data_IF_384612536241
#
_entry.id   IF_384612536241
#
_cell.length_a   1.000
_cell.length_b   1.000
_cell.length_c   1.000
_cell.angle_alpha   90.00
_cell.angle_beta   90.00
_cell.angle_gamma   90.00
#
_symmetry.space_group_name_H-M   'P 1'
#
loop_
_entity.id
_entity.type
_entity.pdbx_description
1 polymer ?
#
# COMPACT_ATOMS: atom_id res chain seq x y z
N UNK A 1 -48.33 -23.09 24.97
CA UNK A 1 -49.65 -23.10 23.92
C UNK A 1 -49.39 -22.23 23.33
N UNK A 2 -49.11 -22.27 22.12
CA UNK A 2 -49.87 -21.54 20.99
C UNK A 2 -49.06 -21.64 19.51
N UNK A 3 -49.65 -22.47 18.57
CA UNK A 3 -48.97 -22.64 17.77
C UNK A 3 -48.91 -21.64 16.76
N UNK A 4 -48.37 -20.77 15.92
CA UNK A 4 -47.96 -19.95 14.47
C UNK A 4 -47.95 -20.58 13.35
N UNK A 5 -48.66 -20.80 12.33
CA UNK A 5 -48.52 -21.44 11.38
C UNK A 5 -47.55 -20.82 10.09
N UNK A 6 -46.65 -21.53 9.65
CA UNK A 6 -45.97 -21.38 8.30
C UNK A 6 -47.02 -21.53 6.96
N UNK A 7 -47.29 -20.16 6.24
CA UNK A 7 -48.19 -20.17 5.42
C UNK A 7 -46.83 -20.21 3.77
N UNK A 8 -46.70 -21.44 2.97
CA UNK A 8 -45.82 -21.28 2.07
C UNK A 8 -46.64 -20.20 0.35
N UNK A 9 -46.16 -19.73 -0.02
CA UNK A 9 -46.32 -19.07 -0.91
C UNK A 9 -45.37 -19.01 -2.43
N UNK A 10 -46.26 -20.34 -3.29
CA UNK A 10 -45.80 -20.84 -4.08
C UNK A 10 -46.15 -19.63 -5.21
N UNK A 11 -45.01 -19.49 -6.08
CA UNK A 11 -45.04 -18.80 -7.04
C UNK A 11 -45.25 -19.13 -8.64
N UNK A 12 -45.62 -19.31 -9.66
CA UNK A 12 -45.83 -20.30 -10.96
C UNK A 12 -44.88 -19.31 -11.72
N UNK A 13 -44.35 -20.14 -12.38
CA UNK A 13 -43.20 -19.58 -13.50
C UNK A 13 -44.33 -19.67 -14.75
N UNK A 14 -44.02 -18.39 -15.35
CA UNK A 14 -44.72 -18.03 -16.73
C UNK A 14 -43.41 -17.93 -17.57
N UNK A 15 -43.94 -19.07 -18.66
CA UNK A 15 -42.66 -19.31 -19.98
C UNK A 15 -42.48 -17.85 -20.85
N UNK A 16 -41.90 -17.04 -21.38
CA UNK A 16 -41.95 -16.21 -22.54
C UNK A 16 -40.77 -16.91 -23.41
N UNK A 17 -41.67 -17.03 -25.02
CA UNK A 17 -41.23 -17.37 -26.12
C UNK A 17 -39.97 -16.35 -26.62
N UNK A 18 -38.98 -16.62 -27.19
CA UNK A 18 -38.25 -15.62 -27.81
C UNK A 18 -38.40 -15.99 -28.89
N UNK A 19 -38.40 -14.90 -29.44
CA UNK A 19 -39.11 -13.89 -30.98
C UNK A 19 -37.51 -14.21 -31.67
N UNK A 20 -37.34 -14.66 -32.64
CA UNK A 20 -35.98 -14.70 -33.75
C UNK A 20 -36.77 -13.17 -34.62
N UNK A 21 -35.81 -12.16 -34.68
CA UNK A 21 -35.45 -11.37 -35.37
C UNK A 21 -34.21 -11.47 -36.04
N UNK A 22 -33.76 -11.84 -37.47
CA UNK A 22 -32.87 -11.73 -38.50
C UNK A 22 -33.06 -10.37 -38.62
N UNK A 23 -32.26 -9.56 -38.63
CA UNK A 23 -32.28 -7.88 -39.32
C UNK A 23 -30.42 -8.02 -39.19
N UNK A 24 -29.69 -8.20 -39.96
CA UNK A 24 -28.63 -7.10 -40.75
C UNK A 24 -28.64 -6.00 -41.43
N UNK A 25 -27.91 -5.12 -39.88
CA UNK A 25 -27.24 -4.00 -40.06
C UNK A 25 -26.22 -4.04 -40.06
N UNK A 26 -25.42 -3.29 -41.44
CA UNK A 26 -24.18 -2.91 -41.90
C UNK A 26 -23.96 -1.59 -40.45
N UNK A 27 -23.15 -1.91 -39.78
CA UNK A 27 -22.36 -0.92 -38.68
C UNK A 27 -21.12 -0.55 -39.08
N UNK A 28 -21.13 0.76 -39.97
CA UNK A 28 -19.91 1.49 -40.22
C UNK A 28 -19.27 1.97 -38.92
N UNK A 29 -18.85 1.12 -38.24
CA UNK A 29 -17.28 1.44 -36.93
C UNK A 29 -16.71 2.12 -37.60
N UNK A 30 -17.44 3.39 -37.34
CA UNK A 30 -16.17 4.77 -37.45
C UNK A 30 -14.96 4.57 -36.14
N UNK A 31 -14.18 4.16 -36.40
CA UNK A 31 -12.53 4.25 -35.55
C UNK A 31 -12.77 5.76 -35.45
N UNK A 32 -12.74 6.21 -33.96
CA UNK A 32 -11.89 7.51 -33.31
C UNK A 32 -12.74 7.62 -32.29
N UNK A 33 -11.70 7.39 -30.83
CA UNK A 33 -11.42 7.45 -30.03
C UNK A 33 -10.46 7.07 -30.12
N UNK A 34 -9.22 7.88 -29.66
CA UNK A 34 -8.12 7.31 -29.55
C UNK A 34 -7.71 8.14 -27.95
N UNK A 35 -8.30 7.18 -26.80
CA UNK A 35 -8.23 7.37 -25.58
C UNK A 35 -6.77 7.18 -25.28
N UNK A 36 -6.01 8.57 -25.08
CA UNK A 36 -5.07 8.46 -24.43
C UNK A 36 -4.67 7.24 -23.55
N UNK A 37 -3.54 6.55 -23.46
CA UNK A 37 -3.38 5.79 -22.30
C UNK A 37 -3.08 6.44 -21.62
N UNK A 38 -3.41 6.10 -20.46
CA UNK A 38 -3.04 6.43 -18.73
C UNK A 38 -1.41 6.11 -18.91
N UNK A 39 -0.74 6.77 -18.81
CA UNK A 39 0.85 6.42 -18.36
C UNK A 39 0.95 5.45 -16.66
N UNK A 40 1.32 4.29 -17.13
CA UNK A 40 1.21 3.27 -16.25
C UNK A 40 2.43 3.79 -15.10
N UNK A 41 1.94 3.80 -13.69
CA UNK A 41 3.27 4.14 -12.44
C UNK A 41 4.07 2.82 -12.25
N UNK A 42 4.92 2.86 -12.15
CA UNK A 42 5.70 2.09 -10.94
C UNK A 42 6.77 2.79 -10.73
N UNK A 43 6.19 3.02 -9.07
CA UNK A 43 6.70 4.20 -7.74
C UNK A 43 7.28 3.21 -7.01
N UNK A 44 8.26 3.90 -6.41
CA UNK A 44 8.25 3.37 -4.94
C UNK A 44 8.48 4.61 -3.80
N UNK A 45 8.76 4.29 -2.50
CA UNK A 45 8.97 5.24 -1.72
C UNK A 45 10.64 5.40 -1.58
N UNK A 46 11.78 6.02 -0.66
CA UNK A 46 13.05 6.17 -0.99
C UNK A 46 12.93 7.34 0.43
N UNK A 47 13.41 6.21 1.04
CA UNK A 47 13.69 6.62 2.61
C UNK A 47 14.52 7.11 3.05
N UNK A 48 14.51 8.85 3.67
CA UNK A 48 16.10 9.45 3.14
C UNK A 48 17.12 9.04 4.24
N UNK A 49 16.27 8.40 5.62
CA UNK A 49 16.89 7.75 6.79
C UNK A 49 18.04 6.64 6.55
N UNK A 50 17.64 5.98 5.49
CA UNK A 50 18.68 4.50 5.34
C UNK A 50 19.91 4.74 4.35
N UNK A 51 19.74 6.01 3.70
CA UNK A 51 20.46 6.25 2.92
C UNK A 51 21.95 6.09 3.02
N UNK A 52 22.36 5.66 3.81
CA UNK A 52 23.89 5.49 4.43
C UNK A 52 23.87 3.52 4.06
N UNK A 53 22.95 3.04 3.79
CA UNK A 53 23.12 1.37 3.26
C UNK A 53 22.32 1.65 2.05
N UNK A 54 21.28 2.24 1.75
CA UNK A 54 20.55 2.34 0.20
C UNK A 54 20.45 3.72 -0.53
N UNK A 55 21.88 3.87 -1.12
CA UNK A 55 21.83 5.11 -1.64
C UNK A 55 21.37 5.56 -2.56
N UNK A 56 21.46 6.41 -3.06
CA UNK A 56 20.80 7.10 -4.49
C UNK A 56 21.24 6.22 -6.13
N UNK A 57 22.34 5.51 -5.28
CA UNK A 57 23.26 4.77 -6.52
C UNK A 57 22.96 3.30 -6.96
N UNK A 58 22.41 3.32 -5.44
CA UNK A 58 21.42 1.28 -5.35
C UNK A 58 20.16 1.43 -5.84
N UNK A 59 19.76 2.33 -6.46
CA UNK A 59 18.16 2.78 -7.25
C UNK A 59 18.21 2.50 -8.85
N UNK A 60 17.47 1.41 -8.85
CA UNK A 60 17.38 1.32 -10.25
C UNK A 60 16.31 2.29 -10.82
N UNK A 61 16.49 3.26 -10.98
CA UNK A 61 15.61 4.44 -11.73
C UNK A 61 14.99 4.19 -12.87
N UNK A 62 16.04 3.48 -14.13
CA UNK A 62 15.38 2.82 -15.07
C UNK A 62 14.02 2.18 -15.09
N UNK A 63 13.59 1.67 -14.21
CA UNK A 63 12.82 0.95 -13.59
C UNK A 63 11.32 1.54 -13.09
N UNK A 64 11.48 3.01 -12.85
CA UNK A 64 10.85 3.34 -12.02
C UNK A 64 10.15 4.82 -12.82
N UNK A 65 8.63 4.80 -13.09
CA UNK A 65 8.47 6.25 -13.37
C UNK A 65 8.10 7.19 -12.25
N UNK A 66 7.99 6.90 -11.05
CA UNK A 66 8.23 8.00 -10.03
C UNK A 66 9.23 7.48 -9.22
N UNK A 67 9.29 8.43 -8.18
CA UNK A 67 10.23 8.41 -6.90
C UNK A 67 9.88 9.24 -6.30
N UNK A 68 9.08 8.87 -4.41
CA UNK A 68 8.81 9.52 -3.42
C UNK A 68 9.88 9.92 -2.53
N UNK A 69 10.21 10.86 -2.23
CA UNK A 69 11.03 10.82 -1.34
C UNK A 69 10.98 11.15 0.40
N UNK A 70 10.96 10.35 0.99
CA UNK A 70 10.26 10.07 2.28
C UNK A 70 10.72 10.51 3.67
N UNK A 71 10.40 11.20 4.72
CA UNK A 71 9.33 12.23 4.98
C UNK A 71 9.74 13.64 4.97
N UNK A 72 9.01 14.66 4.46
CA UNK A 72 8.84 16.17 4.99
C UNK A 72 7.15 15.70 5.90
N UNK A 73 7.55 16.37 7.55
CA UNK A 73 6.69 16.00 8.35
C UNK A 73 6.07 17.29 8.65
N UNK A 74 4.42 17.57 8.73
CA UNK A 74 3.55 18.36 9.21
C UNK A 74 4.29 19.00 10.77
N UNK A 75 3.99 20.32 10.59
CA UNK A 75 4.81 21.04 12.33
C UNK A 75 3.51 21.65 12.50
N UNK A 76 3.31 22.19 13.49
CA UNK A 76 2.37 23.01 14.30
C UNK A 76 2.59 24.41 13.33
N UNK A 77 3.16 24.80 13.04
CA UNK A 77 3.28 26.06 12.70
C UNK A 77 2.81 25.93 11.08
N UNK A 78 1.62 26.11 10.47
CA UNK A 78 0.96 25.70 9.17
C UNK A 78 1.98 26.25 7.74
N UNK A 79 2.86 27.31 8.23
CA UNK A 79 3.77 27.79 7.53
C UNK A 79 5.10 26.92 6.90
N UNK A 80 5.19 25.97 7.95
CA UNK A 80 6.35 25.05 7.47
C UNK A 80 6.30 23.78 7.76
N UNK A 81 6.79 22.87 7.00
CA UNK A 81 6.72 21.46 6.65
C UNK A 81 8.71 21.12 6.86
N UNK A 82 8.88 20.21 7.80
CA UNK A 82 10.39 19.47 8.15
C UNK A 82 10.65 18.62 7.83
N UNK A 83 11.84 18.56 6.90
CA UNK A 83 12.83 17.27 6.72
C UNK A 83 13.50 16.47 7.65
N UNK A 84 13.71 16.88 9.23
CA UNK A 84 13.79 16.39 10.39
C UNK A 84 13.19 14.60 10.43
N UNK A 85 13.96 14.19 11.01
CA UNK A 85 14.14 12.89 10.74
C UNK A 85 13.96 12.17 9.11
N UNK A 86 14.28 13.04 8.38
CA UNK A 86 15.05 12.09 6.48
C UNK A 86 16.57 12.79 6.49
N UNK A 87 17.23 12.72 5.52
CA UNK A 87 17.91 13.88 5.23
C UNK A 87 17.77 14.73 4.23
N UNK A 88 17.34 15.99 5.05
CA UNK A 88 17.76 17.38 3.90
C UNK A 88 18.42 17.96 3.29
N UNK A 89 20.25 16.98 3.44
CA UNK A 89 20.93 17.39 2.45
C UNK A 89 21.03 16.68 1.03
N UNK A 90 20.06 15.72 1.00
CA UNK A 90 20.22 14.55 0.67
C UNK A 90 18.94 14.88 -1.14
N UNK A 91 18.17 15.09 -0.43
CA UNK A 91 16.46 15.52 -1.03
C UNK A 91 17.15 16.29 -2.50
N UNK A 92 17.96 17.57 -2.24
CA UNK A 92 18.27 17.65 -3.92
C UNK A 92 18.98 17.03 -4.53
N UNK A 93 20.06 16.04 -4.38
CA UNK A 93 20.27 15.03 -4.92
C UNK A 93 19.65 13.96 -5.58
N UNK A 94 18.48 13.68 -4.87
CA UNK A 94 17.72 12.79 -4.98
C UNK A 94 16.84 13.57 -6.08
N UNK A 95 16.01 14.58 -5.87
CA UNK A 95 15.61 15.31 -7.26
C UNK A 95 16.21 15.04 -8.54
N UNK A 96 17.71 15.74 -8.31
CA UNK A 96 18.29 15.63 -9.47
C UNK A 96 18.84 14.27 -10.32
N UNK A 97 19.23 13.25 -9.34
CA UNK A 97 19.04 12.43 -9.87
C UNK A 97 17.69 11.33 -10.83
N UNK A 98 16.83 11.54 -10.02
CA UNK A 98 15.29 11.11 -10.42
C UNK A 98 14.93 11.71 -11.76
N UNK A 99 15.19 13.46 -11.72
CA UNK A 99 14.83 13.65 -13.21
C UNK A 99 16.06 13.43 -13.97
N UNK A 100 17.28 13.45 -14.23
CA UNK A 100 18.60 13.02 -15.24
C UNK A 100 17.99 11.42 -15.36
N UNK A 101 17.42 10.84 -14.95
CA UNK A 101 16.69 9.46 -15.18
C UNK A 101 15.37 9.71 -15.80
N UNK A 102 14.61 10.78 -16.05
CA UNK A 102 12.94 10.78 -16.50
C UNK A 102 12.23 10.48 -15.42
N UNK A 103 12.54 10.24 -14.28
CA UNK A 103 12.11 9.86 -13.48
C UNK A 103 11.31 10.74 -12.15
N UNK A 104 9.92 11.16 -12.35
CA UNK A 104 9.17 12.22 -11.76
C UNK A 104 9.68 12.07 -10.51
N UNK A 105 9.86 13.49 -9.48
CA UNK A 105 10.92 13.62 -8.34
C UNK A 105 9.28 13.69 -7.27
N UNK A 106 8.56 13.21 -6.56
CA UNK A 106 7.88 14.07 -5.26
C UNK A 106 8.75 13.52 -3.96
N UNK A 107 7.90 14.60 -2.97
CA UNK A 107 8.25 14.27 -1.83
C UNK A 107 7.09 14.08 -1.29
N UNK A 108 7.03 12.80 0.00
CA UNK A 108 5.90 12.15 0.45
C UNK A 108 5.58 13.71 1.91
N UNK A 109 4.71 14.34 1.97
CA UNK A 109 4.02 14.62 3.40
C UNK A 109 3.42 14.04 4.14
N UNK A 110 3.77 14.14 6.02
CA UNK A 110 3.05 13.27 6.38
C UNK A 110 4.19 11.46 7.16
N UNK A 111 3.31 10.68 6.61
CA UNK A 111 3.59 9.34 7.00
C UNK A 111 2.77 9.13 8.72
N UNK A 112 3.68 8.13 9.40
CA UNK A 112 2.85 7.17 10.08
C UNK A 112 3.15 8.26 11.75
N UNK A 113 4.48 8.66 11.75
CA UNK A 113 4.96 10.06 12.52
C UNK A 113 4.73 11.33 12.20
N UNK A 114 4.22 11.43 11.04
CA UNK A 114 4.93 13.04 10.37
C UNK A 114 3.14 13.82 10.36
N UNK A 115 2.33 12.76 10.52
CA UNK A 115 0.86 13.29 10.25
C UNK A 115 0.00 14.34 11.48
N UNK A 116 1.29 14.78 12.43
CA UNK A 116 0.51 14.90 13.73
C UNK A 116 -0.16 16.63 13.91
N UNK A 117 0.14 17.04 12.86
CA UNK A 117 -0.38 18.39 12.61
C UNK A 117 -1.74 18.58 11.15
N UNK A 118 -1.60 17.81 10.73
CA UNK A 118 -2.39 17.61 9.22
C UNK A 118 -3.74 18.52 9.55
N UNK A 119 -4.50 17.97 10.48
CA UNK A 119 -6.09 18.77 10.85
C UNK A 119 -6.00 19.69 11.61
N UNK A 120 -4.97 20.29 12.26
CA UNK A 120 -4.79 22.06 12.72
C UNK A 120 -4.34 22.68 11.34
N UNK A 121 -3.64 22.11 10.10
CA UNK A 121 -2.65 23.21 8.86
C UNK A 121 -4.15 23.17 7.68
N UNK A 122 -5.00 22.51 8.25
CA UNK A 122 -6.01 22.26 7.07
C UNK A 122 -7.45 23.00 7.30
N UNK A 123 -7.73 22.88 9.09
CA UNK A 123 -8.64 22.90 9.65
C UNK A 123 -9.59 24.15 9.78
N UNK A 124 -8.83 25.54 9.04
CA UNK A 124 -9.57 26.86 8.63
C UNK A 124 -9.09 27.09 7.83
N UNK A 125 -9.88 28.15 6.75
CA UNK A 125 -9.84 28.60 5.67
C UNK A 125 -8.43 29.11 5.19
N UNK A 126 -8.34 30.03 6.67
CA UNK A 126 -6.91 31.00 6.66
C UNK A 126 -5.41 29.93 6.80
N UNK A 127 -5.55 29.01 7.27
CA UNK A 127 -4.70 28.18 7.55
C UNK A 127 -4.47 27.16 5.95
N UNK A 128 -5.59 26.65 5.83
CA UNK A 128 -5.36 26.19 4.24
C UNK A 128 -4.74 26.79 3.11
N UNK A 129 -5.44 28.21 3.08
CA UNK A 129 -4.72 29.14 2.14
C UNK A 129 -2.90 29.35 2.62
N UNK A 130 -2.41 29.13 3.97
CA UNK A 130 -1.22 29.71 4.49
C UNK A 130 -0.32 27.96 4.05
N UNK A 131 -0.97 27.18 4.12
CA UNK A 131 -0.53 25.75 3.92
C UNK A 131 -0.24 25.69 2.13
N UNK A 132 -1.38 25.96 1.56
CA UNK A 132 -1.05 25.78 0.30
C UNK A 132 0.41 26.70 0.06
N UNK A 133 0.19 27.82 0.08
CA UNK A 133 1.66 28.29 -0.39
C UNK A 133 2.87 27.48 0.52
N UNK A 134 3.06 27.19 1.63
CA UNK A 134 3.47 26.46 2.27
C UNK A 134 4.52 25.44 1.54
N UNK A 135 3.50 24.71 0.97
CA UNK A 135 3.90 23.42 -0.19
C UNK A 135 4.26 23.75 -1.59
N UNK A 136 3.61 24.64 -2.50
CA UNK A 136 4.11 25.46 -3.46
C UNK A 136 5.49 25.84 -3.19
N UNK A 137 5.68 27.16 -1.94
CA UNK A 137 6.99 27.30 -1.75
C UNK A 137 8.27 25.88 -1.77
N UNK A 138 7.69 25.26 -1.01
CA UNK A 138 8.74 24.01 -1.06
C UNK A 138 8.96 23.17 -1.81
N UNK A 139 8.19 22.67 -3.02
CA UNK A 139 7.64 22.19 -3.91
C UNK A 139 8.74 22.99 -4.99
N UNK A 140 8.92 24.65 -5.01
CA UNK A 140 9.65 25.76 -5.54
C UNK A 140 10.91 25.37 -5.48
N UNK A 141 11.31 25.29 -4.05
CA UNK A 141 12.53 25.50 -3.62
C UNK A 141 13.41 24.23 -3.86
N UNK A 142 12.63 23.31 -3.68
CA UNK A 142 13.33 22.13 -4.08
C UNK A 142 13.02 20.82 -5.62
N UNK A 143 12.49 22.03 -6.72
CA UNK A 143 11.97 21.68 -7.79
C UNK A 143 11.50 20.61 -7.99
N UNK A 144 10.70 20.17 -7.03
CA UNK A 144 9.37 19.22 -7.73
C UNK A 144 8.75 18.68 -8.46
N UNK A 145 8.72 17.55 -9.30
CA UNK A 145 7.69 17.21 -9.55
C UNK A 145 6.18 17.17 -9.31
N UNK A 146 6.34 16.64 -7.79
CA UNK A 146 5.04 16.60 -7.57
C UNK A 146 5.32 16.63 -5.32
N UNK A 147 3.69 16.29 -5.37
CA UNK A 147 4.05 16.04 -3.78
C UNK A 147 2.70 15.04 -3.68
N UNK A 148 3.69 13.83 -2.44
CA UNK A 148 2.23 12.47 -2.31
C UNK A 148 1.68 12.89 -0.80
N UNK A 149 0.39 13.35 -1.04
CA UNK A 149 0.18 13.51 0.99
C UNK A 149 0.08 11.94 1.33
N UNK A 150 0.43 11.77 2.47
CA UNK A 150 0.53 10.47 3.07
C UNK A 150 0.14 11.03 4.83
N UNK A 151 -1.36 11.61 4.99
CA UNK A 151 -1.78 11.45 6.07
C UNK A 151 -2.26 10.54 6.52
N UNK A 152 -2.40 9.94 7.87
CA UNK A 152 -2.43 8.92 8.25
C UNK A 152 -3.34 9.19 9.77
N UNK A 153 -4.73 9.80 10.03
CA UNK A 153 -5.69 9.58 9.06
C UNK A 153 -6.98 10.43 9.21
N UNK A 154 -7.40 10.83 8.00
CA UNK A 154 -7.94 12.38 8.45
C UNK A 154 -9.46 11.80 8.95
N UNK A 155 -9.55 12.60 9.98
CA UNK A 155 -10.41 11.91 10.61
C UNK A 155 -10.71 10.55 11.69
N UNK A 156 -9.27 9.98 11.53
CA UNK A 156 -9.11 9.00 12.38
C UNK A 156 -7.99 9.42 12.93
N UNK A 157 -7.56 8.53 14.10
CA UNK A 157 -6.58 8.75 14.45
C UNK A 157 -5.20 7.75 14.21
N UNK A 158 -4.22 7.94 13.56
CA UNK A 158 -2.82 7.30 13.36
C UNK A 158 -2.31 6.90 14.81
N UNK A 159 -1.28 7.22 14.80
CA UNK A 159 0.41 6.96 16.06
C UNK A 159 -0.10 7.19 17.39
N UNK A 160 -1.86 8.01 17.68
CA UNK A 160 -2.21 7.93 18.75
C UNK A 160 -2.17 9.42 19.26
N UNK A 161 -1.68 10.38 18.91
CA UNK A 161 -1.66 11.60 19.48
C UNK A 161 -1.93 12.20 18.04
N UNK A 162 -1.91 11.95 17.24
CA UNK A 162 -2.51 12.96 15.99
C UNK A 162 -3.71 14.10 16.46
N UNK A 163 -3.63 15.45 15.83
CA UNK A 163 -4.95 16.35 16.03
C UNK A 163 -6.14 16.05 14.64
N UNK A 164 -7.17 15.56 15.31
CA UNK A 164 -8.20 15.02 14.20
C UNK A 164 -9.34 15.51 14.51
N UNK A 165 -10.73 15.93 14.00
CA UNK A 165 -11.20 16.51 13.41
C UNK A 165 -12.60 15.49 12.80
N UNK A 166 -13.53 15.79 12.70
CA UNK A 166 -14.81 14.68 12.33
C UNK A 166 -14.43 15.86 10.67
N UNK A 167 -13.99 17.25 10.28
CA UNK A 167 -14.22 17.53 9.46
C UNK A 167 -12.97 17.06 8.50
N UNK A 168 -12.09 16.37 8.62
CA UNK A 168 -10.71 16.35 8.38
C UNK A 168 -10.55 16.27 6.45
N UNK A 169 -11.64 15.12 6.64
CA UNK A 169 -11.63 14.64 5.54
C UNK A 169 -11.60 15.48 4.23
N UNK A 170 -13.28 17.00 4.66
CA UNK A 170 -14.06 18.01 3.82
C UNK A 170 -12.51 18.84 3.83
N UNK A 171 -11.86 19.45 4.55
CA UNK A 171 -11.29 20.08 4.86
C UNK A 171 -10.12 19.53 4.06
N UNK A 172 -9.67 18.30 3.67
CA UNK A 172 -8.71 17.99 3.21
C UNK A 172 -8.67 17.91 1.81
N UNK A 173 -10.25 17.91 1.45
CA UNK A 173 -10.48 18.16 -0.29
C UNK A 173 -10.82 19.74 -0.52
N UNK A 174 -11.22 20.87 0.61
CA UNK A 174 -10.98 22.27 0.42
C UNK A 174 -9.43 22.41 0.05
N UNK A 175 -8.35 22.08 1.11
CA UNK A 175 -7.50 22.17 0.41
C UNK A 175 -6.51 21.97 -0.66
N UNK A 176 -6.92 20.48 -1.33
CA UNK A 176 -6.23 19.97 -2.63
C UNK A 176 -7.08 20.85 -3.75
N UNK A 177 -8.80 21.29 -3.54
CA UNK A 177 -8.56 21.89 -4.57
C UNK A 177 -8.34 23.39 -4.37
N UNK A 178 -8.09 24.24 -3.31
CA UNK A 178 -6.77 25.55 -3.22
C UNK A 178 -5.96 25.33 -3.97
N UNK A 179 -5.54 24.19 -3.53
CA UNK A 179 -3.81 23.79 -3.82
C UNK A 179 -3.77 23.55 -5.44
N UNK A 180 -4.88 23.39 -6.62
CA UNK A 180 -5.17 23.06 -7.63
C UNK A 180 -5.40 24.54 -8.98
N UNK A 181 -5.64 25.24 -7.67
CA UNK A 181 -6.05 26.48 -7.74
C UNK A 181 -4.98 27.84 -7.94
N UNK A 182 -3.77 27.55 -7.16
CA UNK A 182 -2.45 28.22 -7.05
C UNK A 182 -1.56 28.12 -8.30
N UNK A 183 -1.07 28.80 -8.82
CA UNK A 183 -0.47 28.67 -10.63
C UNK A 183 0.52 27.94 -9.98
N UNK A 184 1.67 27.56 -9.08
CA UNK A 184 2.43 26.30 -8.71
C UNK A 184 2.00 24.99 -8.66
N UNK A 185 0.81 25.24 -7.73
CA UNK A 185 -0.11 23.53 -7.74
C UNK A 185 -0.64 23.17 -8.77
N UNK A 186 -1.02 23.76 -9.66
CA UNK A 186 -2.25 23.10 -10.34
C UNK A 186 -1.01 22.43 -11.55
N UNK A 187 0.51 22.33 -11.89
CA UNK A 187 1.04 21.81 -12.40
C UNK A 187 2.03 20.65 -11.95
N UNK A 188 1.88 20.76 -10.38
CA UNK A 188 2.64 19.69 -9.58
C UNK A 188 1.56 18.14 -9.69
N UNK A 189 2.15 17.34 -9.47
CA UNK A 189 1.76 15.67 -9.78
C UNK A 189 0.94 15.80 -8.19
N UNK A 190 -0.09 15.22 -7.91
CA UNK A 190 -0.49 15.33 -6.60
C UNK A 190 -1.12 14.01 -6.38
N UNK A 191 -0.68 13.35 -5.17
CA UNK A 191 -0.95 11.92 -5.18
C UNK A 191 -1.40 12.15 -3.86
N UNK A 192 -1.76 10.88 -3.31
CA UNK A 192 -2.07 10.41 -1.65
C UNK A 192 -1.74 9.01 -1.26
N UNK A 193 -1.25 8.71 -0.29
CA UNK A 193 -1.42 7.16 0.42
C UNK A 193 -2.87 7.08 1.30
N UNK A 194 -3.33 6.04 0.89
CA UNK A 194 -4.81 5.78 1.63
C UNK A 194 -4.86 4.86 2.20
N UNK A 195 -5.86 4.59 3.10
CA UNK A 195 -5.72 2.80 4.04
C UNK A 195 -6.52 2.58 2.78
N UNK A 196 -6.92 0.98 3.06
CA UNK A 196 -7.71 0.14 2.73
C UNK A 196 -9.21 0.20 2.48
N UNK A 197 -9.46 1.54 2.79
CA UNK A 197 -10.93 1.87 3.04
C UNK A 197 -10.47 3.43 2.86
N UNK A 198 -12.07 3.77 1.92
CA UNK A 198 -11.86 5.24 1.71
C UNK A 198 -12.17 5.82 3.22
N UNK A 199 -11.21 7.44 2.99
CA UNK A 199 -11.60 8.41 3.82
C UNK A 199 -12.94 8.37 4.66
N UNK A 200 -12.71 8.62 6.36
CA UNK A 200 -13.96 8.65 6.54
C UNK A 200 -14.73 9.65 6.90
N UNK A 201 -15.77 10.59 6.55
CA UNK A 201 -16.91 11.36 7.30
C UNK A 201 -17.02 11.76 8.11
N UNK A 202 -17.43 13.00 8.62
CA UNK A 202 -18.21 13.39 9.94
C UNK A 202 -18.56 12.42 10.48
N UNK A 203 -19.10 10.89 9.95
CA UNK A 203 -19.78 10.50 10.91
C UNK A 203 -19.52 9.45 11.52
N UNK A 204 -17.62 9.31 11.30
CA UNK A 204 -17.00 8.19 11.24
C UNK A 204 -16.83 6.92 10.89
N UNK A 205 -17.78 7.39 9.12
CA UNK A 205 -17.87 5.72 8.51
C UNK A 205 -17.53 6.56 7.17
N UNK A 206 -16.81 5.32 6.37
CA UNK A 206 -16.48 5.75 5.29
C UNK A 206 -17.23 6.68 4.00
N UNK A 207 -16.67 6.88 3.67
CA UNK A 207 -17.17 8.26 2.65
C UNK A 207 -17.76 6.92 1.20
N UNK A 208 -19.41 7.47 1.12
CA UNK A 208 -19.69 6.74 -0.24
C UNK A 208 -19.40 7.87 -1.50
N UNK A 209 -18.76 8.45 -1.05
CA UNK A 209 -18.37 9.58 -2.98
C UNK A 209 -17.26 10.20 -2.42
N UNK A 210 -16.09 9.93 -3.26
CA UNK A 210 -14.42 10.42 -2.76
C UNK A 210 -14.37 11.06 -4.59
N UNK A 211 -15.56 11.12 -5.48
CA UNK A 211 -15.12 11.42 -6.99
C UNK A 211 -14.76 13.64 -6.68
N UNK A 212 -14.54 13.91 -5.56
CA UNK A 212 -14.53 14.82 -5.33
C UNK A 212 -12.79 14.80 -5.20
N UNK A 213 -12.06 14.18 -4.63
CA UNK A 213 -11.06 13.91 -4.76
C UNK A 213 -9.97 13.48 -5.88
N UNK A 214 -10.89 12.57 -6.65
CA UNK A 214 -10.62 11.66 -8.62
C UNK A 214 -10.31 13.39 -9.35
N UNK A 215 -11.02 14.51 -8.97
CA UNK A 215 -10.89 15.46 -9.72
C UNK A 215 -9.57 16.41 -9.50
N UNK A 216 -9.20 16.00 -8.17
CA UNK A 216 -7.82 17.57 -7.78
C UNK A 216 -6.54 15.82 -7.57
N UNK A 217 -6.47 14.94 -7.29
CA UNK A 217 -5.26 13.80 -7.38
C UNK A 217 -5.28 13.60 -8.68
N UNK A 218 -4.08 13.01 -8.66
CA UNK A 218 -3.58 12.29 -10.54
C UNK A 218 -3.21 10.53 -9.66
N UNK A 219 -3.49 10.26 -8.86
CA UNK A 219 -4.00 8.90 -8.27
C UNK A 219 -3.81 8.86 -6.60
N UNK A 220 -4.68 7.88 -5.84
CA UNK A 220 -4.16 7.38 -4.89
C UNK A 220 -3.36 6.29 -4.86
N UNK A 221 -2.33 5.91 -3.53
CA UNK A 221 -1.47 4.76 -3.67
C UNK A 221 -2.55 3.83 -2.23
N UNK A 222 -3.35 2.81 -2.30
CA UNK A 222 -3.60 2.48 -1.99
C UNK A 222 -2.51 1.47 -0.60
N UNK A 223 -2.35 1.92 0.52
CA UNK A 223 -1.66 1.21 1.16
C UNK A 223 -2.03 -0.54 1.55
N UNK A 224 -1.99 -1.30 0.93
CA UNK A 224 -2.30 -2.67 1.24
C UNK A 224 -1.36 -3.64 1.54
N UNK A 225 -0.84 -3.03 2.98
CA UNK A 225 0.41 -3.56 3.66
C UNK A 225 -0.44 -3.05 5.04
N UNK A 226 0.40 -4.09 6.26
CA UNK A 226 0.08 -4.10 7.32
C UNK A 226 -1.04 -4.26 7.79
N UNK A 227 -1.74 -5.38 7.02
CA UNK A 227 -3.14 -5.81 7.46
C UNK A 227 -3.18 -6.96 8.71
N UNK A 228 -2.08 -7.75 8.74
CA UNK A 228 -1.49 -8.46 10.05
C UNK A 228 -0.11 -8.09 10.65
N UNK A 229 0.14 -8.19 12.04
CA UNK A 229 1.17 -8.03 12.60
C UNK A 229 0.89 -8.65 14.00
N UNK A 230 1.49 -8.34 15.01
CA UNK A 230 1.75 -7.87 16.39
C UNK A 230 0.44 -7.57 17.29
N UNK A 231 -0.42 -6.80 16.41
CA UNK A 231 -1.74 -6.08 16.92
C UNK A 231 -2.67 -7.53 16.32
N UNK A 232 -2.56 -8.17 15.60
CA UNK A 232 -3.85 -9.17 15.35
C UNK A 232 -3.73 -10.40 15.98
N UNK A 233 -5.19 -11.00 15.75
CA UNK A 233 -5.44 -11.94 17.10
C UNK A 233 -4.79 -13.55 16.30
N UNK A 234 -4.26 -13.50 15.36
CA UNK A 234 -3.14 -15.16 15.01
C UNK A 234 -2.63 -14.63 14.03
N UNK A 235 -1.64 -15.09 13.57
CA UNK A 235 -0.85 -14.57 12.56
C UNK A 235 -1.45 -15.02 10.85
N UNK A 236 -0.98 -13.70 10.29
CA UNK A 236 -2.27 -13.20 8.76
C UNK A 236 -1.18 -12.81 8.07
N UNK A 237 -1.64 -13.14 6.81
CA UNK A 237 -0.73 -11.92 5.63
C UNK A 237 -0.29 -10.85 6.21
N UNK A 238 0.53 -10.01 5.78
CA UNK A 238 1.19 -8.92 5.87
C UNK A 238 -0.17 -8.07 4.55
N UNK A 239 -0.01 -8.48 3.77
CA UNK A 239 -0.20 -7.71 2.16
C UNK A 239 -1.15 -8.60 1.32
N UNK A 240 -2.16 -9.02 1.58
CA UNK A 240 -2.99 -10.24 1.36
C UNK A 240 -4.12 -9.60 0.20
N UNK A 241 -3.48 -10.11 -1.36
CA UNK A 241 -4.30 -9.84 -2.64
C UNK A 241 -5.70 -9.79 -2.13
N UNK A 242 -6.36 -11.27 -1.50
CA UNK A 242 -7.00 -11.68 -1.19
C UNK A 242 -7.84 -12.44 0.13
N UNK A 243 -8.90 -12.07 1.03
CA UNK A 243 -8.93 -12.65 1.86
C UNK A 243 -10.64 -13.40 1.99
N UNK A 244 -11.11 -13.24 0.69
CA UNK A 244 -12.52 -13.85 1.22
C UNK A 244 -13.20 -15.47 1.29
N UNK A 245 -11.72 -15.93 0.69
CA UNK A 245 -11.80 -17.61 1.45
C UNK A 245 -11.39 -17.80 2.52
N UNK A 246 -10.84 -16.79 3.37
CA UNK A 246 -10.38 -17.04 4.95
C UNK A 246 -11.45 -17.07 5.90
N UNK A 247 -11.19 -17.52 6.74
CA UNK A 247 -12.53 -17.48 8.20
C UNK A 247 -12.96 -16.04 8.15
N UNK A 248 -14.09 -16.13 8.55
CA UNK A 248 -14.63 -14.83 9.01
C UNK A 248 -13.89 -13.71 9.79
N UNK A 249 -13.24 -14.68 10.77
CA UNK A 249 -12.54 -13.85 11.82
C UNK A 249 -10.51 -13.18 11.56
N UNK A 250 -10.39 -13.95 10.21
CA UNK A 250 -9.38 -13.68 9.71
C UNK A 250 -10.06 -12.77 8.42
N UNK A 251 -10.91 -12.43 8.10
CA UNK A 251 -11.21 -11.39 6.75
C UNK A 251 -10.88 -9.71 7.55
N UNK A 252 -9.06 -9.60 7.45
CA UNK A 252 -8.92 -8.22 8.02
C UNK A 252 -9.15 -6.88 6.75
N UNK A 253 -9.30 -7.57 5.29
CA UNK A 253 -9.63 -6.63 4.26
C UNK A 253 -8.09 -7.29 3.37
N UNK A 254 -8.05 -6.66 1.99
CA UNK A 254 -7.19 -7.12 0.88
C UNK A 254 -7.16 -6.02 -0.39
N UNK A 255 -6.10 -6.18 -1.27
CA UNK A 255 -6.18 -5.52 -2.37
C UNK A 255 -7.69 -5.41 -3.08
N UNK A 256 -8.28 -6.98 -3.37
CA UNK A 256 -9.35 -7.36 -4.22
C UNK A 256 -10.52 -6.17 -3.54
N UNK A 257 -10.72 -6.31 -2.05
CA UNK A 257 -11.91 -5.53 -1.28
C UNK A 257 -11.71 -4.19 -1.00
N UNK A 258 -9.98 -3.51 -1.18
CA UNK A 258 -9.96 -2.23 -0.86
C UNK A 258 -10.52 -2.17 -2.62
N UNK A 259 -9.45 -2.33 -3.47
CA UNK A 259 -9.76 -1.35 -4.45
C UNK A 259 -11.20 -1.46 -5.13
N UNK A 260 -12.08 -2.59 -4.55
CA UNK A 260 -13.74 -2.50 -5.39
C UNK A 260 -14.28 -1.31 -3.84
N UNK A 261 -13.85 -1.17 -2.47
CA UNK A 261 -14.74 -0.13 -2.12
C UNK A 261 -13.72 1.32 -2.43
N UNK A 262 -13.05 1.57 -2.81
CA UNK A 262 -12.59 2.76 -3.63
C UNK A 262 -13.09 3.37 -4.85
N UNK A 263 -13.58 2.15 -5.53
CA UNK A 263 -14.02 2.19 -6.84
C UNK A 263 -15.63 2.18 -6.86
N UNK A 264 -16.12 1.59 -5.15
CA UNK A 264 -17.83 1.63 -5.81
C UNK A 264 -17.86 3.48 -4.57
N UNK A 265 -16.94 3.97 -4.18
CA UNK A 265 -17.25 5.13 -3.37
C UNK A 265 -16.65 6.64 -4.75
N UNK A 266 -16.39 6.02 -6.30
CA UNK A 266 -16.09 6.66 -7.01
C UNK A 266 -14.55 7.17 -7.21
N UNK A 267 -13.79 6.58 -6.87
CA UNK A 267 -12.14 6.35 -7.13
C UNK A 267 -12.19 6.11 -8.63
N UNK A 268 -11.73 6.34 -10.09
CA UNK A 268 -11.51 5.66 -11.12
C UNK A 268 -10.05 4.35 -11.06
N UNK A 269 -10.43 3.25 -11.12
CA UNK A 269 -9.42 2.45 -11.57
C UNK A 269 -8.14 2.87 -11.84
N UNK A 270 -8.60 3.96 -12.97
CA UNK A 270 -7.02 4.60 -13.66
C UNK A 270 -6.46 5.73 -12.58
N UNK A 271 -6.66 5.65 -11.92
CA UNK A 271 -6.23 6.72 -10.65
C UNK A 271 -5.89 5.96 -9.35
N UNK A 272 -5.96 4.87 -9.41
CA UNK A 272 -5.45 3.86 -8.33
C UNK A 272 -4.27 3.13 -8.53
N UNK A 273 -3.30 3.16 -7.64
CA UNK A 273 -1.99 2.81 -7.56
C UNK A 273 -2.40 1.40 -6.67
N UNK A 274 -1.30 0.25 -6.89
CA UNK A 274 -1.90 -0.52 -5.65
C UNK A 274 -0.34 -0.54 -4.23
N UNK A 275 -0.98 0.12 -3.65
CA UNK A 275 0.86 0.02 -2.81
C UNK A 275 1.05 -2.00 -2.07
N UNK A 276 2.39 -1.51 -2.46
CA UNK A 276 2.68 -3.48 -1.97
C UNK A 276 4.09 -3.27 -1.69
N UNK A 277 4.50 -4.04 -0.22
CA UNK A 277 5.05 -4.23 0.54
C UNK A 277 6.68 -4.69 0.18
N UNK A 278 8.04 -3.98 0.66
CA UNK A 278 9.25 -4.86 0.56
C UNK A 278 9.61 -5.77 1.83
N UNK A 279 8.59 -6.14 2.60
CA UNK A 279 8.96 -6.11 3.97
C UNK A 279 7.82 -7.42 4.46
N UNK A 280 8.18 -7.90 5.43
CA UNK A 280 6.87 -8.91 6.49
C UNK A 280 6.94 -8.62 7.62
N UNK A 281 6.09 -9.22 8.43
CA UNK A 281 6.05 -9.52 9.78
C UNK A 281 6.28 -10.52 10.36
N UNK A 282 6.99 -10.30 11.58
CA UNK A 282 7.23 -11.72 11.95
C UNK A 282 6.08 -11.85 13.23
N UNK A 283 6.21 -13.20 13.76
CA UNK A 283 5.74 -13.98 14.69
C UNK A 283 6.41 -14.62 15.60
N UNK A 284 6.08 -14.97 17.27
CA UNK A 284 6.52 -15.81 17.83
C UNK A 284 5.55 -17.27 18.18
N UNK A 285 5.52 -18.49 17.09
CA UNK A 285 5.37 -19.64 17.14
C UNK A 285 5.20 -20.43 17.81
N UNK A 286 5.30 -21.07 19.01
CA UNK A 286 5.14 -22.38 19.59
C UNK A 286 5.30 -23.64 18.42
N UNK A 287 6.59 -24.46 18.46
CA UNK A 287 6.74 -25.24 17.36
C UNK A 287 5.11 -26.16 17.41
N UNK A 288 4.55 -26.24 18.39
CA UNK A 288 3.17 -27.29 18.35
C UNK A 288 1.88 -26.80 17.63
N UNK A 289 1.87 -25.26 17.74
CA UNK A 289 1.12 -24.43 16.63
C UNK A 289 1.47 -23.99 15.15
N UNK A 290 2.63 -24.51 15.09
CA UNK A 290 3.43 -24.11 13.70
C UNK A 290 2.85 -25.06 12.39
N UNK A 291 2.37 -25.94 12.77
CA UNK A 291 1.77 -26.83 12.13
C UNK A 291 0.30 -27.70 12.16
N UNK A 292 -0.41 -27.97 10.58
CA UNK A 292 -1.07 -28.83 10.71
C UNK A 292 -1.05 -30.06 11.23
N UNK A 293 -1.63 -30.74 11.86
CA UNK A 293 -1.11 -32.08 12.47
C UNK A 293 -2.43 -33.13 11.74
N UNK A 294 -2.04 -34.29 11.13
CA UNK A 294 -2.95 -35.01 10.91
C UNK A 294 -3.86 -35.53 11.53
N UNK A 295 -4.67 -36.17 11.40
CA UNK A 295 -6.13 -36.97 12.36
C UNK A 295 -5.58 -38.14 12.74
N UNK A 296 -4.33 -38.16 13.36
CA UNK A 296 -4.07 -38.88 14.38
C UNK A 296 -3.26 -38.03 15.05
N UNK A 297 -2.94 -36.76 15.14
CA UNK A 297 -2.34 -35.75 16.05
C UNK A 297 -0.85 -35.79 15.72
N UNK A 298 -0.20 -36.00 14.78
CA UNK A 298 1.30 -36.07 14.34
C UNK A 298 1.14 -35.02 13.16
N UNK A 299 2.39 -34.15 13.31
CA UNK A 299 2.83 -32.94 12.47
C UNK A 299 2.60 -33.39 11.42
N UNK A 300 2.48 -33.04 9.82
CA UNK A 300 1.99 -33.19 8.28
C UNK A 300 3.46 -32.66 7.70
N UNK A 301 3.88 -31.76 8.27
CA UNK A 301 5.24 -30.80 7.86
C UNK A 301 5.01 -29.70 6.89
N UNK A 302 2.85 -29.29 7.46
CA UNK A 302 2.56 -28.40 6.42
C UNK A 302 1.95 -27.22 7.64
N UNK A 303 2.91 -25.97 7.22
CA UNK A 303 2.49 -24.82 8.14
C UNK A 303 1.27 -24.59 8.38
N UNK A 304 0.55 -24.37 9.71
CA UNK A 304 -0.62 -24.16 9.94
C UNK A 304 -1.33 -22.62 9.18
N UNK A 305 -2.63 -23.07 8.90
CA UNK A 305 -3.28 -21.41 8.75
C UNK A 305 -3.62 -20.58 9.85
N UNK A 306 -3.24 -19.40 9.73
CA UNK A 306 -3.76 -18.13 11.33
C UNK A 306 -2.94 -18.99 12.36
N UNK A 307 -2.02 -19.77 12.64
CA UNK A 307 -1.58 -20.21 13.86
C UNK A 307 -1.86 -19.13 15.04
N UNK A 308 -2.17 -19.52 16.54
CA UNK A 308 -1.59 -18.32 17.26
C UNK A 308 -0.12 -18.06 17.47
N UNK A 309 -0.03 -17.16 18.29
CA UNK A 309 1.31 -16.20 18.55
C UNK A 309 1.38 -15.92 19.70
N UNK A 310 2.56 -15.77 20.36
CA UNK A 310 2.81 -15.60 21.87
C UNK A 310 3.57 -13.75 21.68
N UNK A 311 2.24 -12.83 21.72
CA UNK A 311 2.34 -11.74 21.74
C UNK A 311 3.70 -10.73 22.77
N UNK A 312 3.61 -11.27 23.57
CA UNK A 312 5.07 -11.03 24.68
C UNK A 312 6.27 -11.48 24.46
N UNK A 313 6.40 -12.21 23.27
CA UNK A 313 7.71 -12.74 22.49
C UNK A 313 7.73 -12.41 21.19
N UNK A 314 7.63 -10.78 21.09
CA UNK A 314 7.43 -10.07 19.60
C UNK A 314 9.35 -10.30 19.21
N UNK A 315 9.18 -11.01 18.60
CA UNK A 315 10.87 -10.97 17.73
C UNK A 315 11.36 -10.15 17.39
N UNK A 316 12.74 -9.83 16.93
CA UNK A 316 13.31 -8.71 16.83
C UNK A 316 13.14 -8.79 15.17
N UNK A 317 12.80 -7.85 14.61
CA UNK A 317 13.21 -7.86 12.75
C UNK A 317 14.75 -7.95 12.30
N UNK A 318 14.95 -7.27 11.03
CA UNK A 318 16.00 -7.02 10.57
C UNK A 318 17.24 -6.07 11.27
N UNK A 319 18.06 -5.69 10.33
CA UNK A 319 18.96 -4.34 11.05
C UNK A 319 18.50 -2.70 10.67
N UNK A 320 16.88 -3.01 10.02
CA UNK A 320 16.19 -1.47 9.83
C UNK A 320 14.83 -1.33 10.72
N UNK A 321 14.48 -2.73 11.26
CA UNK A 321 13.36 -2.82 12.60
C UNK A 321 13.70 -1.82 13.45
N UNK A 322 12.57 -1.08 13.79
CA UNK A 322 12.36 -0.09 15.11
C UNK A 322 12.75 -0.74 16.25
N UNK A 323 13.43 -0.67 17.13
CA UNK A 323 13.93 -1.35 18.69
C UNK A 323 12.47 -1.18 19.37
N UNK A 324 12.52 -1.66 20.20
CA UNK A 324 11.62 -1.42 21.74
C UNK A 324 12.06 -0.13 22.04
N UNK A 325 10.39 0.73 22.29
CA UNK A 325 11.51 2.00 22.87
C UNK A 325 9.93 2.75 23.35
N UNK A 326 10.10 4.23 23.05
CA UNK A 326 9.29 5.28 23.33
C UNK A 326 8.47 5.97 22.47
N UNK A 327 7.50 5.62 22.04
CA UNK A 327 7.06 6.34 20.27
C UNK A 327 7.15 7.67 20.68
N UNK A 328 7.10 9.00 19.43
CA UNK A 328 6.50 10.20 19.51
C UNK A 328 5.94 10.31 20.62
N UNK A 329 4.38 9.76 20.92
CA UNK A 329 3.21 9.75 21.78
C UNK A 329 3.64 9.35 22.99
N UNK A 330 5.19 9.27 23.50
CA UNK A 330 4.84 9.10 24.97
C UNK A 330 4.93 7.68 25.33
N UNK A 331 4.44 6.81 24.46
CA UNK A 331 3.92 5.15 24.78
C UNK A 331 5.38 4.43 24.10
N UNK A 332 5.04 3.48 25.17
CA UNK A 332 5.99 2.10 25.00
C UNK A 332 5.48 1.55 24.09
N UNK A 333 6.27 1.02 23.32
CA UNK A 333 6.38 0.28 22.17
C UNK A 333 7.13 -0.95 22.25
N UNK A 334 6.86 -2.04 22.07
CA UNK A 334 7.32 -3.53 21.59
C UNK A 334 8.32 -2.99 20.09
N UNK A 335 9.54 -3.92 20.18
CA UNK A 335 10.15 -4.00 18.34
C UNK A 335 9.07 -4.24 17.47
N UNK A 336 9.15 -4.04 16.23
CA UNK A 336 8.15 -3.79 15.06
C UNK A 336 7.85 -5.28 14.67
N UNK A 337 9.46 -5.87 14.57
CA UNK A 337 9.56 -7.42 14.18
C UNK A 337 9.54 -7.36 12.67
N UNK A 338 9.59 -6.26 12.05
CA UNK A 338 9.54 -6.49 10.92
C UNK A 338 11.18 -6.56 9.73
N UNK A 339 10.83 -7.46 8.54
CA UNK A 339 11.67 -7.60 8.01
C UNK A 339 11.63 -7.62 6.13
N UNK A 340 12.19 -6.65 6.14
CA UNK A 340 12.75 -6.59 4.55
C UNK A 340 12.98 -7.64 3.75
N UNK A 341 12.84 -7.71 2.60
CA UNK A 341 13.24 -9.04 1.92
C UNK A 341 14.61 -8.90 2.03
N UNK A 342 15.76 -8.32 1.81
CA UNK A 342 16.93 -8.76 1.86
C UNK A 342 17.15 -9.13 3.11
N UNK A 343 16.46 -8.48 4.70
CA UNK A 343 16.76 -9.02 5.65
C UNK A 343 16.02 -10.43 5.87
N UNK A 344 15.20 -10.82 5.14
CA UNK A 344 14.92 -12.08 5.67
C UNK A 344 16.09 -13.20 4.68
N UNK A 345 17.11 -12.75 3.71
CA UNK A 345 17.76 -13.60 3.02
C UNK A 345 19.19 -13.05 4.20
N UNK A 346 19.35 -11.88 4.89
CA UNK A 346 20.00 -12.26 5.45
C UNK A 346 20.29 -12.78 7.45
N UNK A 347 18.65 -12.99 7.33
CA UNK A 347 18.39 -13.95 8.17
C UNK A 347 18.02 -15.20 8.12
N UNK A 348 18.84 -15.47 7.05
CA UNK A 348 18.45 -16.95 6.72
C UNK A 348 17.50 -17.79 6.33
N UNK A 349 16.73 -17.10 6.35
CA UNK A 349 14.92 -17.38 5.96
C UNK A 349 14.95 -17.74 4.18
N UNK A 350 15.66 -17.04 3.54
CA UNK A 350 15.79 -17.35 2.11
C UNK A 350 16.99 -17.08 1.55
N UNK A 351 17.30 -17.90 0.58
CA UNK A 351 18.72 -17.57 -0.05
C UNK A 351 18.95 -16.15 -0.93
N UNK A 352 19.96 -16.29 -1.26
CA UNK A 352 20.19 -14.74 -2.19
C UNK A 352 19.42 -14.58 -3.82
N UNK A 353 18.99 -15.48 -3.74
CA UNK A 353 18.07 -15.80 -4.93
C UNK A 353 16.70 -15.57 -4.75
N UNK A 354 16.09 -15.43 -3.58
CA UNK A 354 14.82 -15.14 -3.12
C UNK A 354 14.14 -16.61 -2.96
N UNK A 355 14.82 -17.74 -3.18
CA UNK A 355 13.90 -19.23 -2.66
C UNK A 355 14.22 -18.99 -1.15
N UNK A 356 13.50 -20.53 -0.66
CA UNK A 356 13.48 -20.66 0.97
C UNK A 356 14.93 -21.64 1.29
N UNK A 357 15.79 -21.23 2.21
CA UNK A 357 16.52 -21.73 2.49
C UNK A 357 16.63 -22.75 3.69
N UNK A 358 17.51 -23.96 3.12
CA UNK A 358 17.42 -24.96 4.07
C UNK A 358 17.21 -25.26 5.52
N UNK A 359 16.02 -25.77 5.27
CA UNK A 359 15.82 -26.54 7.22
C UNK A 359 14.53 -25.05 7.57
N UNK A 360 13.99 -24.48 6.37
CA UNK A 360 13.21 -23.18 6.80
C UNK A 360 12.00 -24.19 5.98
N UNK A 361 10.63 -23.61 6.43
CA UNK A 361 9.08 -24.52 6.30
C UNK A 361 8.92 -23.05 5.62
N UNK A 362 8.15 -23.57 4.56
CA UNK A 362 7.30 -22.69 3.35
C UNK A 362 6.09 -22.84 3.02
N UNK A 363 5.32 -21.84 3.46
CA UNK A 363 3.73 -21.91 2.35
C UNK A 363 3.30 -20.78 2.27
N UNK A 364 2.94 -21.11 0.68
CA UNK A 364 2.07 -20.17 -0.38
C UNK A 364 0.80 -20.20 0.18
N UNK A 365 0.01 -19.65 0.50
CA UNK A 365 -1.49 -19.10 0.80
C UNK A 365 -2.51 -19.16 -0.31
N UNK A 366 -2.84 -19.47 -1.38
CA UNK A 366 -3.79 -19.45 -2.69
C UNK A 366 -4.57 -18.53 -2.02
N UNK A 367 -5.19 -18.38 -1.16
CA UNK A 367 -6.18 -17.62 -0.94
C UNK A 367 -5.69 -15.98 -0.99
N UNK A 368 -4.73 -15.98 0.29
CA UNK A 368 -3.86 -14.64 0.12
C UNK A 368 -3.11 -14.38 -0.93
N UNK A 369 -2.43 -15.39 -1.79
CA UNK A 369 -1.80 -15.55 -2.74
C UNK A 369 -0.60 -14.77 -1.85
N UNK A 370 -0.06 -15.53 -0.52
CA UNK A 370 1.01 -14.41 -0.15
C UNK A 370 1.66 -15.94 0.79
N UNK A 371 3.11 -15.83 0.43
CA UNK A 371 3.68 -16.52 1.20
C UNK A 371 3.87 -16.05 2.65
N UNK A 372 4.29 -17.71 3.99
CA UNK A 372 4.79 -17.58 5.07
C UNK A 372 6.27 -18.38 5.32
N UNK A 373 6.84 -17.78 5.90
CA UNK A 373 8.12 -18.58 6.39
C UNK A 373 8.03 -18.55 7.58
N UNK A 374 8.46 -19.90 8.31
CA UNK A 374 8.45 -20.32 9.58
C UNK A 374 10.28 -21.54 10.11
N UNK A 375 10.80 -20.91 11.09
CA UNK A 375 12.28 -21.18 11.06
C UNK A 375 11.74 -22.18 12.70
N UNK A 376 12.14 -23.17 12.93
CA UNK A 376 11.67 -24.43 13.96
C UNK A 376 12.73 -23.67 15.30
N UNK A 377 14.21 -23.66 14.81
CA UNK A 377 14.57 -23.44 15.36
C UNK A 377 15.17 -22.20 16.74
N UNK A 378 14.40 -21.32 15.73
CA UNK A 378 14.23 -19.67 16.59
C UNK A 378 12.19 -19.58 16.84
N UNK A 379 11.81 -20.20 16.33
CA UNK A 379 10.27 -20.39 16.29
C UNK A 379 9.84 -19.30 15.75
N UNK A 380 10.46 -18.40 14.70
CA UNK A 380 9.78 -17.56 14.13
C UNK A 380 9.15 -18.25 13.12
N UNK A 381 7.80 -17.32 12.90
CA UNK A 381 7.43 -16.86 11.77
C UNK A 381 6.99 -15.80 10.47
N UNK A 382 7.58 -15.59 9.63
CA UNK A 382 7.33 -14.35 8.74
C UNK A 382 6.09 -14.30 7.37
N UNK A 383 5.17 -13.69 7.63
CA UNK A 383 4.16 -13.34 7.27
C UNK A 383 4.97 -12.20 6.20
N UNK A 384 5.45 -12.50 4.88
CA UNK A 384 5.94 -11.57 3.78
C UNK A 384 5.73 -11.39 1.92
N UNK A 385 5.93 -11.00 1.11
CA UNK A 385 6.13 -11.23 -0.26
C UNK A 385 7.23 -11.54 -0.48
N UNK A 386 7.11 -12.33 -1.35
CA UNK A 386 8.00 -12.83 -2.70
C UNK A 386 7.72 -12.52 -4.68
N UNK A 387 8.43 -13.01 -4.98
CA UNK A 387 8.29 -13.22 -6.23
C UNK A 387 7.24 -13.44 -6.66
N UNK A 388 6.85 -14.49 -6.30
CA UNK A 388 5.44 -15.18 -6.82
C UNK A 388 4.28 -14.28 -6.20
N UNK A 389 4.51 -13.36 -5.10
CA UNK A 389 3.02 -12.98 -4.87
C UNK A 389 3.20 -11.31 -5.04
N UNK A 390 4.22 -11.30 -5.99
CA UNK A 390 4.38 -9.70 -6.60
C UNK A 390 4.19 -9.78 -7.87
N UNK A 391 4.18 -11.09 -8.71
CA UNK A 391 3.59 -11.35 -9.88
C UNK A 391 1.99 -11.77 -9.95
N UNK A 392 1.50 -11.80 -8.72
CA UNK A 392 0.26 -12.08 -8.57
C UNK A 392 -0.36 -10.41 -8.09
N UNK A 393 0.24 -9.92 -7.75
CA UNK A 393 -0.66 -8.55 -7.38
C UNK A 393 -0.13 -7.71 -8.79
N UNK A 394 1.27 -7.81 -9.57
CA UNK A 394 1.42 -7.54 -11.10
C UNK A 394 0.10 -7.53 -11.58
N UNK A 395 -0.16 -8.96 -11.93
CA UNK A 395 -1.56 -10.04 -12.91
C UNK A 395 -3.09 -8.89 -12.43
N UNK A 396 -2.82 -8.47 -11.05
CA UNK A 396 -4.01 -8.29 -10.36
C UNK A 396 -3.91 -6.81 -10.65
N UNK A 397 -3.08 -6.09 -10.93
CA UNK A 397 -2.92 -4.18 -11.47
C UNK A 397 -3.69 -4.00 -12.79
N UNK A 398 -2.65 -5.18 -14.28
CA UNK A 398 -2.93 -5.32 -15.34
C UNK A 398 -4.99 -5.21 -15.56
N UNK A 399 -5.00 -6.54 -14.41
CA UNK A 399 -6.13 -7.01 -15.16
C UNK A 399 -7.46 -6.52 -14.26
N UNK A 400 -7.44 -5.54 -13.10
CA UNK A 400 -8.13 -4.48 -12.83
C UNK A 400 -8.06 -3.34 -13.16
N UNK A 401 -7.13 -2.68 -14.26
CA UNK A 401 -6.94 -1.63 -14.98
C UNK A 401 -6.37 -0.77 -13.91
N UNK A 402 -5.61 -1.50 -12.98
CA UNK A 402 -5.07 0.08 -12.05
C UNK A 402 -4.21 1.08 -13.24
N UNK A 403 -3.61 1.98 -11.72
CA UNK A 403 -2.61 2.64 -12.95
C UNK A 403 -1.78 1.97 -12.95
N UNK A 404 -1.36 1.57 -11.84
CA UNK A 404 -0.02 0.98 -11.47
C UNK A 404 0.34 0.06 -9.70
N UNK A 405 1.60 0.47 -9.41
CA UNK A 405 1.74 0.02 -7.89
C UNK A 405 2.82 0.82 -7.58
N UNK A 406 2.82 1.29 -6.16
CA UNK A 406 4.15 1.61 -5.63
C UNK A 406 4.45 0.87 -4.31
N UNK A 407 5.59 0.92 -4.37
CA UNK A 407 6.22 -0.01 -3.16
C UNK A 407 6.98 0.80 -1.76
N UNK A 408 6.48 -0.04 -0.81
CA UNK A 408 7.30 0.46 0.49
C UNK A 408 8.02 -0.33 1.00
N UNK A 409 9.55 -0.32 1.15
CA UNK A 409 10.50 0.66 0.35
C UNK A 409 11.39 0.33 -0.90
N UNK A 410 11.50 1.46 -1.48
CA UNK A 410 12.40 0.95 -2.56
C UNK A 410 14.18 0.10 -2.06
N UNK A 411 14.28 0.75 -0.65
CA UNK A 411 15.29 -0.09 -0.57
C UNK A 411 15.25 -1.84 0.36
N UNK A 412 14.07 -2.15 0.69
CA UNK A 412 13.27 -2.92 1.13
C UNK A 412 13.78 -4.66 0.63
N UNK A 413 13.47 -4.27 -1.25
CA UNK A 413 13.54 -5.49 -2.18
C UNK A 413 15.38 -5.83 -1.85
N UNK A 414 15.69 -6.89 -2.99
CA UNK A 414 17.22 -7.12 -2.74
C UNK A 414 17.27 -7.64 -4.68
N UNK A 415 18.22 -7.26 -5.31
CA UNK A 415 18.82 -6.97 -6.05
C UNK A 415 17.41 -7.32 -7.17
N UNK A 416 16.49 -6.56 -6.97
CA UNK A 416 15.17 -5.39 -7.62
C UNK A 416 14.55 -7.22 -7.69
N UNK A 417 14.22 -8.29 -6.85
CA UNK A 417 13.69 -9.53 -7.34
C UNK A 417 12.10 -9.70 -7.60
N UNK A 418 11.67 -8.35 -6.51
CA UNK A 418 10.29 -8.24 -5.88
C UNK A 418 9.86 -7.00 -7.42
N UNK A 419 10.78 -6.18 -7.51
CA UNK A 419 10.24 -5.07 -8.38
C UNK A 419 9.97 -5.67 -9.97
N UNK A 420 11.21 -6.72 -10.43
CA UNK A 420 11.71 -6.81 -11.36
C UNK A 420 9.66 -7.84 -11.85
N UNK A 421 9.67 -8.63 -11.08
CA UNK A 421 8.81 -9.45 -10.56
C UNK A 421 7.21 -8.68 -10.95
N UNK A 422 6.50 -8.12 -10.33
CA UNK A 422 5.52 -7.12 -10.38
C UNK A 422 5.64 -6.39 -11.85
N UNK A 423 6.32 -5.75 -11.87
CA UNK A 423 6.89 -5.49 -13.12
C UNK A 423 6.38 -6.03 -14.56
N UNK A 424 7.04 -6.73 -14.93
CA UNK A 424 7.00 -8.38 -15.34
C UNK A 424 5.20 -8.18 -15.81
N UNK A 425 4.98 -8.64 -14.60
CA UNK A 425 3.26 -9.08 -14.37
C UNK A 425 2.31 -8.07 -14.92
N UNK A 426 2.76 -7.32 -14.33
CA UNK A 426 1.59 -5.63 -14.69
C UNK A 426 2.13 -5.38 -16.14
N UNK A 427 2.83 -5.70 -17.02
CA UNK A 427 3.40 -5.77 -18.42
C UNK A 427 3.77 -4.10 -18.55
N UNK A 428 4.71 -3.70 -17.40
CA UNK A 428 5.78 -3.06 -18.06
C UNK A 428 7.00 -3.66 -19.27
N UNK A 429 7.56 -3.22 -20.20
CA UNK A 429 8.01 -3.54 -21.33
C UNK A 429 9.66 -4.22 -20.26
N UNK A 430 10.14 -5.06 -20.38
CA UNK A 430 11.49 -5.60 -19.76
C UNK A 430 12.14 -5.10 -21.14
N UNK A 431 13.37 -4.45 -20.90
CA UNK A 431 14.47 -3.92 -22.12
C UNK A 431 14.98 -5.72 -22.84
N UNK A 432 14.19 -5.69 -23.99
CA UNK A 432 14.58 -7.06 -24.51
C UNK A 432 15.62 -7.08 -24.81
N UNK A 433 17.14 -7.36 -24.52
CA UNK A 433 18.40 -7.63 -24.60
C UNK A 433 18.18 -8.20 -26.10
N UNK A 434 18.12 -6.96 -27.04
CA UNK A 434 18.18 -7.71 -28.30
C UNK A 434 19.52 -8.24 -28.73
N UNK A 435 19.48 -9.44 -28.79
CA UNK A 435 20.13 -10.65 -29.29
C UNK A 435 19.52 -10.23 -31.00
N UNK A 436 20.68 -9.51 -31.74
CA UNK A 436 20.90 -9.21 -32.94
C UNK A 436 20.99 -10.42 -33.26
N UNK A 437 20.20 -11.43 -33.95
CA UNK A 437 20.32 -13.04 -35.28
C UNK A 437 20.80 -12.06 -36.06
#
# INVERSE_FOLDING_TARGET
MSLLSYTLLALSLAGARAATVSGSADVNATAGASGSSVDMVSAAWYTGWHSDNFTLANVSWDKYTHMTYSFAITTPDVKQVSLDGSDPDLLPQFVEQAQKNGVKALVSVGGWTGSLYYSSNVGSADNRTAFVKTITDFATQYKLDGIDFDWEYPGTQGIGCNAISPDDTTNFLSFLQELRQDPVGKNLFLTAATSITPWKGPDGTSLSDVSGFAKVLDYIAIMNYDINGAWSTAVGANAPLNDTCAPAANQAGSAVSAVAAWTVAGMPSHQIVLGVPSYGHSFHVDVEDAFHCDDNGDDNGVLASFPPFDKAQQPSGDAWDDGAGTDICGNQVAAGGNFDFWGLIDGGFLNANGTVADGVFYRYDECSQTPYVYNEDSQVMVAFDDATSFAAKGDFVKTSNLRGFAMWEAGGDSNDILLDSIRQAAGFETEDDGEDC
#
